data_IF_988310694030
#
_entry.id   IF_988310694030
#
_cell.length_a   1.000
_cell.length_b   1.000
_cell.length_c   1.000
_cell.angle_alpha   90.00
_cell.angle_beta   90.00
_cell.angle_gamma   90.00
#
_symmetry.space_group_name_H-M   'P 1'
#
loop_
_entity.id
_entity.type
_entity.pdbx_description
1 polymer ?
#
# COMPACT_ATOMS: atom_id res chain seq x y z
N UNK A 1 26.20 6.36 8.64
CA UNK A 1 25.11 5.78 9.30
C UNK A 1 23.54 5.60 8.08
N UNK A 2 23.77 4.00 7.92
CA UNK A 2 23.01 3.76 6.12
C UNK A 2 21.37 3.96 7.22
N UNK A 3 20.39 4.92 6.72
CA UNK A 3 19.26 4.67 6.79
C UNK A 3 18.63 3.37 6.09
N UNK A 4 18.58 2.43 7.28
CA UNK A 4 17.20 1.42 6.89
C UNK A 4 16.10 1.98 6.56
N UNK A 5 15.67 2.10 5.19
CA UNK A 5 14.41 2.42 5.22
C UNK A 5 13.25 1.47 5.04
N UNK A 6 12.73 1.03 6.48
CA UNK A 6 11.38 0.28 6.21
C UNK A 6 10.02 0.78 5.66
N UNK A 7 10.06 0.09 4.66
CA UNK A 7 9.03 0.30 3.49
C UNK A 7 7.86 -0.92 4.58
N UNK A 8 6.94 -0.22 5.36
CA UNK A 8 5.57 -0.35 6.49
C UNK A 8 4.34 -1.03 5.00
N UNK A 9 3.97 -2.31 5.15
CA UNK A 9 3.04 -1.98 4.23
C UNK A 9 1.81 -2.74 4.86
N UNK A 10 0.61 -2.76 4.37
CA UNK A 10 -0.58 -2.97 5.69
C UNK A 10 -0.93 -4.18 4.73
N UNK A 11 -0.42 -5.55 4.93
CA UNK A 11 -0.89 -6.65 4.67
C UNK A 11 -2.64 -6.85 4.89
N UNK A 12 -3.39 -6.45 3.71
CA UNK A 12 -4.71 -6.99 4.01
C UNK A 12 -4.53 -8.52 3.39
N UNK A 13 -5.05 -9.14 4.44
CA UNK A 13 -4.98 -10.87 4.47
C UNK A 13 -5.95 -11.71 3.41
N UNK A 14 -5.84 -11.04 2.53
CA UNK A 14 -6.88 -12.19 1.77
C UNK A 14 -6.49 -13.34 1.65
N UNK A 15 -6.97 -14.12 2.60
CA UNK A 15 -7.20 -15.46 3.53
C UNK A 15 -8.42 -16.17 1.97
N UNK A 16 -7.61 -17.11 0.88
CA UNK A 16 -8.92 -17.84 0.69
C UNK A 16 -9.27 -18.55 1.95
N UNK A 17 -10.32 -18.75 2.44
CA UNK A 17 -11.23 -19.04 3.10
C UNK A 17 -12.51 -19.79 2.51
N UNK A 18 -12.72 -20.77 2.96
CA UNK A 18 -14.67 -21.53 3.06
C UNK A 18 -14.81 -20.44 4.20
N UNK A 19 -16.29 -20.06 3.83
CA UNK A 19 -17.25 -19.26 4.46
C UNK A 19 -17.17 -18.95 6.24
N UNK A 20 -16.35 -18.11 6.64
CA UNK A 20 -16.53 -17.08 7.81
C UNK A 20 -16.79 -15.96 8.06
N UNK A 21 -17.83 -14.94 8.07
CA UNK A 21 -18.10 -13.53 7.71
C UNK A 21 -16.41 -13.30 8.66
N UNK A 22 -15.39 -12.82 8.35
CA UNK A 22 -14.51 -11.67 8.97
C UNK A 22 -15.50 -9.86 9.50
N UNK A 23 -16.04 -9.90 10.55
CA UNK A 23 -16.25 -8.51 10.64
C UNK A 23 -14.61 -7.96 10.90
N UNK A 24 -14.55 -6.65 10.26
CA UNK A 24 -13.76 -6.28 9.75
C UNK A 24 -14.11 -4.44 11.12
N UNK A 25 -13.29 -4.47 12.39
CA UNK A 25 -14.01 -3.16 13.02
C UNK A 25 -13.73 -1.90 12.17
N UNK A 26 -14.54 -1.04 11.91
CA UNK A 26 -15.12 0.18 11.38
C UNK A 26 -14.06 0.72 10.74
N UNK A 27 -13.61 0.83 9.41
CA UNK A 27 -12.77 0.98 8.39
C UNK A 27 -14.37 1.07 7.33
N UNK A 28 -15.05 2.19 7.91
CA UNK A 28 -16.11 2.45 6.73
C UNK A 28 -15.01 2.67 5.06
N UNK A 29 -15.79 1.26 4.59
CA UNK A 29 -15.67 1.41 2.64
C UNK A 29 -16.71 2.02 2.54
N UNK A 30 -16.86 3.46 1.94
CA UNK A 30 -18.13 3.89 1.57
C UNK A 30 -18.48 3.26 0.52
N UNK A 31 -19.65 2.13 0.53
CA UNK A 31 -20.11 1.58 -0.28
C UNK A 31 -21.26 2.68 -1.16
N UNK A 32 -20.82 3.05 -2.53
CA UNK A 32 -22.27 3.88 -2.95
C UNK A 32 -23.15 3.14 -3.06
N UNK A 33 -24.24 3.33 -2.78
CA UNK A 33 -25.14 2.38 -3.11
C UNK A 33 -25.86 2.58 -4.18
N UNK A 34 -26.08 1.35 -5.44
CA UNK A 34 -26.49 1.53 -6.05
C UNK A 34 -28.08 2.09 -5.95
N UNK A 35 -28.31 3.27 -5.96
CA UNK A 35 -29.80 3.85 -6.66
C UNK A 35 -30.14 3.59 -7.78
N UNK A 36 -31.05 3.13 -8.13
CA UNK A 36 -31.75 2.94 -9.50
C UNK A 36 -31.98 3.83 -10.38
N UNK A 37 -31.88 3.67 -11.43
CA UNK A 37 -31.80 3.74 -12.90
C UNK A 37 -33.11 4.72 -13.14
N UNK A 38 -33.01 6.13 -12.71
CA UNK A 38 -34.35 6.82 -13.85
C UNK A 38 -33.22 7.53 -14.74
N UNK A 39 -33.47 7.43 -15.86
CA UNK A 39 -32.88 8.36 -16.97
C UNK A 39 -32.85 10.19 -16.69
N UNK A 40 -31.50 10.44 -16.40
CA UNK A 40 -31.32 11.51 -17.22
C UNK A 40 -30.28 11.50 -17.42
N UNK A 41 -29.87 11.01 -19.20
CA UNK A 41 -28.67 11.92 -19.48
C UNK A 41 -28.61 12.85 -19.61
N UNK A 42 -27.46 13.47 -18.92
CA UNK A 42 -26.43 14.50 -19.82
C UNK A 42 -25.36 14.52 -18.94
N UNK A 43 -24.02 14.22 -19.14
CA UNK A 43 -22.51 15.50 -19.04
C UNK A 43 -22.16 15.30 -17.46
N UNK A 44 -21.90 14.98 -16.63
CA UNK A 44 -20.94 14.61 -15.67
C UNK A 44 -19.74 13.55 -16.15
N UNK A 45 -19.00 14.21 -17.02
CA UNK A 45 -17.79 14.06 -17.22
C UNK A 45 -16.91 14.17 -15.95
N UNK A 46 -16.95 13.22 -15.33
CA UNK A 46 -15.51 13.42 -14.21
C UNK A 46 -14.62 13.52 -14.50
N UNK A 47 -13.86 14.82 -14.71
CA UNK A 47 -12.75 15.11 -15.30
C UNK A 47 -11.94 13.97 -14.85
N UNK A 48 -11.36 12.97 -15.60
CA UNK A 48 -10.46 11.99 -15.07
C UNK A 48 -9.27 12.98 -14.75
N UNK A 49 -8.37 12.84 -13.25
CA UNK A 49 -7.44 13.19 -12.84
C UNK A 49 -6.02 12.22 -13.16
N UNK A 50 -6.31 12.28 -14.88
CA UNK A 50 -5.47 10.87 -15.50
C UNK A 50 -4.49 11.18 -14.91
N UNK A 51 -3.43 12.54 -14.59
CA UNK A 51 -2.26 12.91 -13.66
C UNK A 51 -1.83 11.60 -11.98
N UNK A 52 -3.06 11.92 -11.44
CA UNK A 52 -3.58 10.86 -10.25
C UNK A 52 -3.32 9.53 -10.90
N UNK A 53 -3.80 9.02 -11.52
CA UNK A 53 -4.18 8.06 -11.68
C UNK A 53 -2.70 6.91 -12.56
N UNK A 54 -2.25 7.82 -13.40
CA UNK A 54 -0.86 7.62 -14.31
C UNK A 54 0.39 7.46 -12.82
N UNK A 55 0.40 8.99 -11.97
CA UNK A 55 1.00 8.56 -10.87
C UNK A 55 0.64 6.95 -10.22
N UNK A 56 -0.35 6.79 -9.91
CA UNK A 56 -0.88 5.34 -9.03
C UNK A 56 -0.25 4.66 -9.67
N UNK A 57 -0.49 4.18 -10.65
CA UNK A 57 0.35 3.15 -12.12
C UNK A 57 1.76 3.28 -11.68
N UNK A 58 2.27 4.30 -11.54
CA UNK A 58 3.42 3.62 -11.42
C UNK A 58 3.74 3.57 -9.82
N UNK A 59 3.23 3.86 -8.84
CA UNK A 59 3.14 3.48 -7.55
C UNK A 59 2.93 2.11 -7.75
N UNK A 60 2.26 1.25 -7.91
CA UNK A 60 1.61 0.15 -7.95
C UNK A 60 3.06 -0.94 -8.71
N UNK A 61 3.11 -0.75 -9.73
CA UNK A 61 4.72 -1.38 -10.42
C UNK A 61 5.53 -1.17 -9.33
N UNK A 62 6.05 0.15 -8.34
CA UNK A 62 6.95 -0.57 -7.78
C UNK A 62 7.07 -0.86 -6.64
N UNK A 63 5.74 -0.55 -6.04
CA UNK A 63 5.62 -1.06 -4.83
C UNK A 63 5.34 -2.79 -4.70
N UNK A 64 4.62 -3.21 -5.64
CA UNK A 64 4.15 -4.90 -5.65
C UNK A 64 4.69 -5.26 -7.15
N UNK A 65 4.97 -6.66 -7.23
CA UNK A 65 5.09 -7.27 -8.03
C UNK A 65 3.55 -7.85 -8.73
N UNK A 66 3.97 -7.39 -10.37
CA UNK A 66 2.82 -7.67 -11.32
C UNK A 66 2.14 -9.32 -11.10
N UNK A 67 3.19 -10.29 -10.84
CA UNK A 67 2.41 -11.57 -10.26
C UNK A 67 1.57 -12.11 -9.18
N UNK A 68 1.24 -10.73 -8.37
CA UNK A 68 -0.30 -10.41 -7.22
C UNK A 68 -1.48 -10.74 -7.56
N UNK A 69 -2.35 -11.37 -7.49
CA UNK A 69 -3.33 -11.15 -7.31
C UNK A 69 -4.49 -9.31 -7.94
N UNK A 70 -5.32 -9.92 -8.66
CA UNK A 70 -6.07 -8.47 -9.28
C UNK A 70 -6.50 -8.07 -7.67
N UNK A 71 -7.21 -8.45 -6.56
CA UNK A 71 -7.99 -7.59 -5.56
C UNK A 71 -6.69 -7.19 -5.15
N UNK A 72 -5.40 -8.19 -4.58
CA UNK A 72 -3.89 -7.29 -3.81
C UNK A 72 -3.71 -6.21 -4.58
N UNK A 73 -3.76 -5.85 -6.22
CA UNK A 73 -3.41 -5.24 -6.76
C UNK A 73 -4.20 -3.56 -6.33
N UNK A 74 -5.55 -4.17 -6.76
CA UNK A 74 -6.40 -2.82 -6.31
C UNK A 74 -6.69 -2.43 -4.88
N UNK A 75 -6.11 -3.24 -3.98
CA UNK A 75 -6.01 -2.91 -2.89
C UNK A 75 -4.58 -1.74 -2.48
N UNK A 76 -3.81 -2.19 -3.07
CA UNK A 76 -2.48 -1.38 -3.13
C UNK A 76 -2.74 -0.35 -3.70
N UNK A 77 -3.65 0.17 -5.18
CA UNK A 77 -4.30 1.28 -5.83
C UNK A 77 -4.77 2.06 -4.89
N UNK A 78 -5.84 1.21 -4.55
CA UNK A 78 -6.50 2.48 -3.40
C UNK A 78 -5.70 2.92 -2.05
N UNK A 79 -4.83 2.10 -1.52
CA UNK A 79 -3.94 3.21 -0.48
C UNK A 79 -2.62 3.89 -0.99
N UNK A 80 -2.17 3.51 -2.66
CA UNK A 80 -1.67 4.75 -3.04
C UNK A 80 -1.92 6.06 -3.24
N UNK A 81 -3.47 5.31 -3.75
CA UNK A 81 -4.16 6.92 -4.03
C UNK A 81 -4.68 7.77 -2.90
N UNK A 82 -5.09 7.49 -2.07
CA UNK A 82 -5.29 7.59 -0.40
C UNK A 82 -4.04 8.30 0.14
N UNK A 83 -3.23 7.72 -0.09
CA UNK A 83 -1.68 8.73 0.51
C UNK A 83 -1.39 9.56 -0.37
N UNK A 84 -1.41 9.78 -1.65
CA UNK A 84 -1.10 10.88 -3.11
C UNK A 84 -2.29 11.83 -2.28
N UNK A 85 -3.47 11.33 -2.42
CA UNK A 85 -5.04 12.57 -2.19
C UNK A 85 -4.54 13.33 -1.00
N UNK A 86 -4.13 12.53 0.07
CA UNK A 86 -3.58 13.15 1.19
C UNK A 86 -2.14 13.90 1.38
N UNK A 87 -1.44 13.70 0.49
CA UNK A 87 -0.09 14.25 0.31
C UNK A 87 -0.30 15.75 -0.43
N UNK A 88 -1.39 15.82 -1.28
CA UNK A 88 -1.60 16.70 -2.62
C UNK A 88 -2.28 17.71 -1.32
N UNK A 89 -3.00 17.31 -0.49
CA UNK A 89 -4.18 18.49 0.50
C UNK A 89 -4.88 19.58 -0.15
N UNK A 90 -5.84 18.72 -1.33
CA UNK A 90 -6.39 19.66 -2.01
C UNK A 90 -5.86 20.17 -3.29
N UNK A 91 -4.28 20.42 -3.44
CA UNK A 91 -3.76 21.12 -4.37
C UNK A 91 -3.56 20.11 -5.73
N UNK A 92 -4.84 20.63 -6.51
CA UNK A 92 -4.72 20.17 -7.87
C UNK A 92 -3.53 20.24 -8.57
N UNK A 93 -2.46 20.88 -8.64
CA UNK A 93 -1.30 21.43 -9.79
C UNK A 93 -0.63 20.45 -8.16
N UNK A 94 -1.06 20.02 -7.66
CA UNK A 94 0.63 18.86 -7.07
C UNK A 94 1.60 18.22 -7.63
N UNK A 95 2.50 18.01 -7.92
CA UNK A 95 3.85 16.94 -8.21
C UNK A 95 4.33 16.04 -7.47
N UNK A 96 2.73 14.78 -7.83
CA UNK A 96 3.02 13.36 -6.86
C UNK A 96 4.30 13.01 -6.91
N UNK A 97 5.23 13.28 -7.86
CA UNK A 97 6.79 12.70 -7.43
C UNK A 97 7.35 12.67 -6.56
N UNK A 98 7.14 13.63 -5.99
CA UNK A 98 7.57 14.57 -4.40
C UNK A 98 7.30 13.70 -3.28
N UNK A 99 6.54 12.97 -3.51
CA UNK A 99 5.62 12.09 -2.18
C UNK A 99 6.79 11.05 -2.54
N UNK A 100 6.51 9.95 -1.15
CA UNK A 100 7.53 9.10 -0.96
C UNK A 100 7.43 8.01 -1.00
N UNK A 101 6.26 7.68 -2.21
CA UNK A 101 6.39 6.16 -2.32
C UNK A 101 7.16 5.81 -3.57
N UNK A 102 7.44 3.98 -3.92
CA UNK A 102 8.14 4.22 -4.67
C UNK A 102 7.85 3.86 -5.66
N UNK A 103 7.82 5.07 -6.93
CA UNK A 103 7.18 5.62 -8.01
C UNK A 103 8.06 5.38 -9.10
N UNK A 104 7.63 4.65 -10.52
CA UNK A 104 8.59 3.82 -10.96
C UNK A 104 8.00 4.55 -12.38
N UNK A 105 8.82 5.21 -13.28
CA UNK A 105 8.34 5.91 -14.69
C UNK A 105 7.83 4.67 -15.49
N UNK A 106 7.25 4.78 -16.68
CA UNK A 106 6.90 3.66 -17.27
C UNK A 106 7.91 3.65 -18.25
N UNK A 107 8.76 4.31 -18.48
CA UNK A 107 10.40 4.19 -19.18
C UNK A 107 11.32 3.13 -18.19
N UNK A 108 10.76 3.06 -16.82
CA UNK A 108 11.51 2.38 -15.79
C UNK A 108 11.17 0.52 -16.07
N UNK A 109 9.80 1.04 -16.25
CA UNK A 109 8.77 0.14 -16.18
C UNK A 109 9.26 -0.98 -17.50
N UNK A 110 9.57 -0.32 -18.82
CA UNK A 110 9.66 -0.76 -20.15
C UNK A 110 10.97 -1.56 -19.70
N UNK A 111 12.03 -0.81 -18.99
CA UNK A 111 13.20 -1.60 -18.83
C UNK A 111 13.40 -3.02 -18.38
N UNK A 112 12.57 -2.39 -17.04
CA UNK A 112 12.49 -3.74 -16.07
C UNK A 112 11.87 -4.68 -16.91
N UNK A 113 10.90 -5.02 -17.46
CA UNK A 113 9.59 -6.02 -18.21
C UNK A 113 10.13 -6.37 -19.05
N UNK A 114 10.57 -5.84 -20.17
CA UNK A 114 11.13 -6.17 -21.42
C UNK A 114 9.59 -6.60 -22.10
N UNK A 115 9.74 -7.47 -23.14
CA UNK A 115 8.96 -8.02 -23.67
C UNK A 115 7.52 -8.23 -22.77
N UNK A 116 7.64 -8.26 -21.74
CA UNK A 116 6.31 -8.29 -21.24
C UNK A 116 5.71 -6.79 -20.79
N UNK A 117 6.12 -6.25 -21.18
CA UNK A 117 5.74 -4.30 -20.53
C UNK A 117 4.31 -4.17 -20.74
N UNK A 118 3.61 -4.56 -21.70
CA UNK A 118 2.38 -4.80 -22.67
C UNK A 118 1.40 -5.21 -21.52
N UNK A 119 1.45 -6.67 -21.67
CA UNK A 119 0.90 -7.54 -20.44
C UNK A 119 0.97 -6.98 -18.84
N UNK A 120 1.73 -6.75 -18.59
CA UNK A 120 2.17 -6.23 -17.19
C UNK A 120 1.73 -4.75 -17.31
N UNK A 121 1.76 -4.04 -17.78
CA UNK A 121 1.53 -2.59 -17.87
C UNK A 121 -0.14 -2.41 -17.91
N UNK A 122 -0.26 -3.21 -19.10
CA UNK A 122 -2.31 -3.79 -18.93
C UNK A 122 -3.02 -4.14 -17.90
N UNK A 123 -2.27 -5.55 -17.19
CA UNK A 123 -3.07 -5.86 -15.84
C UNK A 123 -2.58 -4.41 -14.41
N UNK A 124 -1.67 -3.87 -14.11
CA UNK A 124 -1.90 -2.73 -13.36
C UNK A 124 -2.79 -2.03 -13.95
N UNK A 125 -3.07 -1.17 -15.20
CA UNK A 125 -3.79 -0.43 -15.40
C UNK A 125 -5.24 -0.92 -15.35
N UNK A 126 -5.62 -2.06 -15.46
CA UNK A 126 -6.89 -2.09 -15.08
C UNK A 126 -6.98 -2.33 -13.44
N UNK A 127 -6.26 -2.91 -12.86
CA UNK A 127 -6.34 -2.71 -11.14
C UNK A 127 -6.60 -1.34 -11.19
N UNK A 128 -6.22 -0.63 -11.64
CA UNK A 128 -6.23 1.11 -10.98
C UNK A 128 -7.24 1.61 -11.54
N UNK A 129 -7.71 1.70 -12.60
CA UNK A 129 -9.08 1.73 -13.14
C UNK A 129 -10.22 1.40 -12.54
N UNK A 130 -10.13 -0.17 -12.39
CA UNK A 130 -11.13 -0.72 -11.79
C UNK A 130 -11.49 -0.21 -10.16
N UNK A 131 -10.68 0.99 -9.45
CA UNK A 131 -11.19 1.16 -8.39
C UNK A 131 -10.43 2.48 -8.44
N UNK A 132 -10.97 3.31 -9.46
CA UNK A 132 -10.75 4.98 -9.86
C UNK A 132 -11.59 5.66 -8.68
N UNK A 133 -10.96 6.91 -8.09
CA UNK A 133 -11.37 7.82 -7.51
C UNK A 133 -11.50 6.87 -5.96
N UNK A 134 -11.72 5.80 -6.03
CA UNK A 134 -11.67 5.16 -4.03
C UNK A 134 -10.72 5.27 -3.31
N UNK A 135 -10.71 5.73 -2.51
CA UNK A 135 -9.65 6.49 -0.91
C UNK A 135 -10.51 5.82 0.07
N UNK A 136 -8.99 5.98 0.91
CA UNK A 136 -9.85 5.52 2.75
C UNK A 136 -10.11 6.43 3.04
N UNK A 137 -11.39 6.75 4.04
CA UNK A 137 -11.25 7.81 4.99
C UNK A 137 -11.48 7.58 6.18
N UNK A 138 -10.85 8.59 6.87
CA UNK A 138 -11.33 8.37 8.42
C UNK A 138 -11.88 9.53 8.84
N UNK A 139 -13.61 9.63 9.79
CA UNK A 139 -13.97 11.04 9.94
C UNK A 139 -14.03 12.11 8.57
N UNK A 140 -14.11 11.62 7.18
CA UNK A 140 -14.08 11.98 6.00
C UNK A 140 -12.97 12.80 5.90
N UNK A 141 -11.75 12.71 6.13
CA UNK A 141 -10.81 12.94 5.52
C UNK A 141 -9.77 12.24 5.30
N UNK A 142 -8.89 12.02 4.28
CA UNK A 142 -8.23 11.09 3.63
C UNK A 142 -6.82 10.48 4.55
N UNK A 143 -7.18 9.19 5.16
CA UNK A 143 -6.09 8.67 6.31
C UNK A 143 -4.74 8.86 5.47
N UNK A 144 -3.78 8.58 6.61
CA UNK A 144 -2.28 8.15 6.55
C UNK A 144 -2.28 6.52 5.93
N UNK A 145 -2.61 6.52 4.72
CA UNK A 145 -2.56 5.20 4.03
C UNK A 145 -1.06 4.79 4.10
N UNK A 146 -0.94 3.88 5.22
CA UNK A 146 0.69 3.28 5.53
C UNK A 146 0.82 1.91 4.99
N UNK A 147 1.72 1.30 4.74
CA UNK A 147 1.81 -0.39 4.56
C UNK A 147 2.93 -0.69 4.33
N UNK A 148 2.91 -2.06 5.01
CA UNK A 148 4.62 -3.51 5.03
C UNK A 148 3.85 -4.45 4.41
N UNK A 149 5.14 -4.98 3.83
CA UNK A 149 5.07 -6.14 3.33
C UNK A 149 4.70 -7.55 3.77
N UNK A 150 5.45 -7.52 5.55
CA UNK A 150 5.47 -8.82 6.29
C UNK A 150 5.42 -8.03 7.86
N UNK A 151 4.74 -8.77 8.30
CA UNK A 151 4.93 -8.26 9.92
C UNK A 151 5.17 -9.82 10.84
N UNK A 152 5.70 -9.25 11.97
CA UNK A 152 5.72 -11.36 12.44
C UNK A 152 4.04 -11.85 13.02
N UNK A 153 3.41 -11.49 12.05
CA UNK A 153 2.14 -11.97 12.54
C UNK A 153 0.71 -10.99 13.07
N UNK A 154 1.26 -9.60 13.49
CA UNK A 154 0.40 -8.66 14.09
C UNK A 154 1.13 -7.41 13.77
N UNK A 155 0.36 -6.59 12.81
CA UNK A 155 0.69 -5.32 12.44
C UNK A 155 1.15 -4.47 13.62
N UNK A 156 2.08 -2.94 13.83
CA UNK A 156 2.37 -2.31 14.80
C UNK A 156 1.08 -0.72 15.14
N UNK A 157 1.54 -0.75 15.94
CA UNK A 157 0.48 1.06 16.82
C UNK A 157 0.97 1.54 15.82
N UNK A 158 0.10 3.03 15.49
CA UNK A 158 0.95 3.66 14.52
C UNK A 158 1.82 5.09 16.09
N UNK A 159 1.35 4.63 17.28
CA UNK A 159 1.97 5.14 18.73
C UNK A 159 2.98 4.86 18.56
N UNK A 160 3.28 3.85 18.62
CA UNK A 160 4.59 2.94 19.26
C UNK A 160 5.89 3.16 18.30
N UNK A 161 5.60 3.30 16.69
CA UNK A 161 6.45 3.58 15.88
C UNK A 161 7.07 4.75 15.77
N UNK A 162 5.74 5.74 14.81
CA UNK A 162 5.99 7.13 15.09
C UNK A 162 5.28 8.30 16.30
N UNK A 163 4.83 8.00 17.02
CA UNK A 163 4.46 8.68 18.09
C UNK A 163 2.91 9.46 18.03
N UNK A 164 2.47 8.55 17.24
CA UNK A 164 0.76 9.38 16.67
C UNK A 164 0.23 8.44 16.88
N UNK A 165 -0.68 9.06 18.06
CA UNK A 165 -2.19 8.16 18.01
C UNK A 165 -2.99 8.54 17.07
N UNK A 166 -3.21 7.54 16.04
CA UNK A 166 -3.66 7.63 15.23
C UNK A 166 -5.04 6.04 15.01
N UNK A 167 -5.97 6.39 15.70
CA UNK A 167 -7.10 5.45 15.95
C UNK A 167 -7.63 4.43 14.75
N UNK A 168 -6.75 4.82 13.43
CA UNK A 168 -7.09 3.76 12.30
C UNK A 168 -6.17 3.00 12.12
N UNK A 169 -4.77 3.69 12.58
CA UNK A 169 -3.43 2.42 12.12
C UNK A 169 -3.19 1.83 13.74
N UNK A 170 -3.97 0.96 14.73
CA UNK A 170 -3.73 0.61 15.29
C UNK A 170 -3.60 -0.81 14.87
N UNK A 171 -2.69 -2.08 15.84
CA UNK A 171 -2.25 -3.13 15.89
C UNK A 171 -3.56 -3.62 15.24
N UNK A 172 -3.10 -5.21 14.40
CA UNK A 172 -4.42 -6.11 14.03
C UNK A 172 -3.45 -7.29 13.83
N UNK A 173 -4.42 -8.53 13.88
CA UNK A 173 -3.41 -9.92 13.47
C UNK A 173 -3.56 -10.00 12.04
N UNK A 174 -2.49 -10.51 11.62
CA UNK A 174 -1.83 -10.60 10.12
C UNK A 174 -1.45 -11.82 10.12
N UNK A 175 -2.48 -13.28 9.92
CA UNK A 175 -2.56 -14.38 10.18
C UNK A 175 -1.86 -15.04 8.80
N UNK A 176 -1.90 -14.09 7.70
CA UNK A 176 -1.35 -14.37 6.55
C UNK A 176 0.05 -14.27 5.98
N UNK A 177 1.10 -13.37 7.15
CA UNK A 177 1.98 -13.12 7.02
C UNK A 177 3.40 -14.51 7.81
N UNK A 178 2.66 -15.55 7.92
CA UNK A 178 3.43 -16.82 8.27
C UNK A 178 4.12 -17.54 6.85
N UNK A 179 2.98 -17.12 6.00
CA UNK A 179 3.15 -17.36 4.27
C UNK A 179 4.22 -17.10 3.73
N UNK A 180 4.83 -15.77 4.58
CA UNK A 180 5.80 -14.75 3.78
C UNK A 180 7.11 -15.52 3.78
N UNK A 181 7.64 -15.35 2.96
CA UNK A 181 9.32 -15.96 2.50
C UNK A 181 9.88 -14.82 3.80
N UNK A 182 9.64 -13.86 4.17
CA UNK A 182 10.74 -13.17 5.25
C UNK A 182 10.17 -13.39 6.58
N UNK A 183 8.93 -14.32 6.69
CA UNK A 183 8.29 -14.10 8.22
C UNK A 183 9.38 -14.41 9.12
N UNK A 184 10.42 -15.29 8.80
CA UNK A 184 11.56 -15.62 9.79
C UNK A 184 12.81 -15.84 8.92
N UNK A 185 13.79 -15.46 9.16
CA UNK A 185 14.30 -14.35 8.92
C UNK A 185 16.03 -14.39 9.92
N UNK A 186 16.99 -15.48 9.53
CA UNK A 186 18.50 -15.45 10.37
C UNK A 186 18.90 -14.06 9.95
N UNK A 187 20.06 -13.71 10.63
CA UNK A 187 21.00 -13.10 10.35
C UNK A 187 21.92 -13.34 11.50
N UNK A 188 23.23 -13.79 10.79
CA UNK A 188 24.00 -14.01 11.63
C UNK A 188 25.36 -12.90 11.40
N UNK A 189 25.47 -12.10 12.52
CA UNK A 189 25.89 -11.28 13.21
C UNK A 189 27.89 -11.70 13.52
N UNK A 190 28.67 -11.63 12.62
CA UNK A 190 30.15 -11.54 13.95
C UNK A 190 30.74 -11.17 14.96
N UNK A 191 30.85 -11.85 15.83
CA UNK A 191 31.49 -10.77 17.08
C UNK A 191 31.90 -9.82 16.91
N UNK A 192 32.93 -9.95 15.96
CA UNK A 192 33.62 -8.40 15.76
C UNK A 192 32.36 -7.05 15.87
N UNK A 193 31.55 -7.64 14.84
CA UNK A 193 30.58 -6.17 14.48
C UNK A 193 29.59 -6.17 15.34
N UNK A 194 29.25 -7.19 16.57
CA UNK A 194 28.54 -6.93 17.43
C UNK A 194 29.40 -6.02 18.87
N UNK A 195 30.70 -6.05 18.81
CA UNK A 195 31.74 -5.31 19.51
C UNK A 195 31.91 -4.02 18.89
N UNK A 196 31.73 -3.69 17.79
CA UNK A 196 31.98 -2.91 17.35
C UNK A 196 30.82 -1.70 17.61
N UNK A 197 29.74 -2.45 17.70
CA UNK A 197 27.84 -1.76 17.98
C UNK A 197 27.59 -1.47 19.47
N UNK A 198 28.08 -2.32 19.92
CA UNK A 198 27.77 -2.74 21.34
C UNK A 198 29.06 -2.25 23.01
N UNK A 199 29.79 -2.03 22.04
CA UNK A 199 31.42 -1.86 22.51
C UNK A 199 31.68 -3.32 23.91
N UNK A 200 31.06 -4.24 23.21
CA UNK A 200 31.36 -5.81 24.47
C UNK A 200 30.86 -6.71 23.60
N UNK A 201 31.89 -7.70 23.86
CA UNK A 201 31.79 -8.99 23.53
C UNK A 201 30.59 -10.10 23.77
N UNK A 202 30.57 -9.61 25.32
CA UNK A 202 29.56 -10.22 26.04
C UNK A 202 27.81 -9.95 26.35
N UNK A 203 27.26 -10.02 24.94
CA UNK A 203 26.02 -9.85 24.84
C UNK A 203 25.30 -10.71 25.52
N UNK A 204 24.93 -11.55 25.89
CA UNK A 204 23.84 -12.47 26.70
C UNK A 204 23.00 -12.62 25.78
N UNK A 205 22.59 -13.29 24.65
CA UNK A 205 21.29 -13.10 24.10
C UNK A 205 19.80 -14.20 25.05
#
# INVERSE_FOLDING_TARGET
MKKILLSLLIVIGLGVSNNNKVEIPACSIVETKEEKQDKVTENIQTQRDDKLENYVIGVVAGEMSVSFPYEALKAQAVASRTYAVRGANGNKNFDYTKLKQNYISVDKMKKMWGKSFDENYKKISQCVNATQGEILEYNNEPILAVFCSTSNGETENCKDVWGQDLQYLTSVESTGDKYSPYYNGTVTVSAKTVKSIFGSENIAI
#
